data_IF_746728074957
#
_entry.id   IF_746728074957
#
_cell.length_a   1.000
_cell.length_b   1.000
_cell.length_c   1.000
_cell.angle_alpha   90.00
_cell.angle_beta   90.00
_cell.angle_gamma   90.00
#
_symmetry.space_group_name_H-M   'P 1'
#
loop_
_entity.id
_entity.type
_entity.pdbx_description
1 polymer ?
#
# COMPACT_ATOMS: atom_id res chain seq x y z
N UNK A 1 -12.16 5.81 31.06
CA UNK A 1 -11.69 4.15 30.99
C UNK A 1 -12.07 4.32 30.11
N UNK A 2 -10.83 3.75 28.44
CA UNK A 2 -10.85 3.19 27.30
C UNK A 2 -10.87 2.27 27.31
N UNK A 3 -12.14 1.73 26.83
CA UNK A 3 -12.52 0.10 26.69
C UNK A 3 -11.37 -0.49 25.77
N UNK A 4 -10.56 -0.99 26.06
CA UNK A 4 -9.53 -1.65 25.05
C UNK A 4 -9.98 -2.71 24.46
N UNK A 5 -10.82 -2.51 23.28
CA UNK A 5 -11.59 -3.43 22.13
C UNK A 5 -10.27 -3.92 22.44
N UNK A 6 -10.42 -5.31 21.61
CA UNK A 6 -9.15 -6.91 21.68
C UNK A 6 -8.87 -5.95 19.97
N UNK A 7 -7.68 -5.52 19.78
CA UNK A 7 -7.12 -4.86 17.85
C UNK A 7 -8.14 -5.95 16.90
N UNK A 8 -8.41 -5.63 15.97
CA UNK A 8 -9.33 -6.44 15.05
C UNK A 8 -8.05 -6.77 14.19
N UNK A 9 -6.89 -6.84 14.44
CA UNK A 9 -5.20 -7.17 13.93
C UNK A 9 -4.76 -7.23 14.68
N UNK A 10 -4.65 -8.70 15.27
CA UNK A 10 -3.64 -9.64 15.74
C UNK A 10 -2.17 -9.60 15.80
N UNK A 11 -1.30 -9.71 16.45
CA UNK A 11 0.32 -9.65 15.93
C UNK A 11 0.33 -11.52 15.32
N UNK A 12 1.01 -12.43 14.63
CA UNK A 12 1.65 -13.33 13.76
C UNK A 12 -0.06 -13.69 13.62
N UNK A 13 -0.94 -13.07 12.67
CA UNK A 13 -1.71 -13.64 12.29
C UNK A 13 -2.07 -13.13 11.03
N UNK A 14 -2.47 -14.31 9.76
CA UNK A 14 -3.15 -13.93 8.90
C UNK A 14 -4.28 -13.28 8.45
N UNK A 15 -4.08 -12.02 8.03
CA UNK A 15 -5.43 -11.42 7.20
C UNK A 15 -5.55 -11.21 6.23
N UNK A 16 -6.73 -11.11 5.64
CA UNK A 16 -7.10 -10.67 4.47
C UNK A 16 -7.64 -9.89 4.51
N UNK A 17 -8.17 -8.73 3.02
CA UNK A 17 -8.84 -7.66 2.61
C UNK A 17 -10.40 -8.43 2.74
N UNK A 18 -11.17 -7.09 3.13
CA UNK A 18 -12.43 -7.66 3.74
C UNK A 18 -13.09 -7.86 2.27
N UNK A 19 -14.12 -8.88 2.47
CA UNK A 19 -15.17 -9.32 1.46
C UNK A 19 -15.55 -7.84 0.42
N UNK A 20 -16.21 -7.43 0.91
CA UNK A 20 -16.29 -5.94 0.17
C UNK A 20 -15.82 -5.63 -0.50
N UNK A 21 -14.11 -5.93 -1.34
CA UNK A 21 -13.49 -5.63 -2.31
C UNK A 21 -14.08 -6.75 -3.31
N UNK A 22 -14.22 -8.22 -3.28
CA UNK A 22 -15.00 -8.80 -4.34
C UNK A 22 -16.42 -7.71 -5.05
N UNK A 23 -17.41 -7.30 -3.79
CA UNK A 23 -18.39 -6.57 -4.50
C UNK A 23 -17.86 -5.21 -5.06
N UNK A 24 -16.65 -4.48 -4.80
CA UNK A 24 -16.46 -3.19 -5.17
C UNK A 24 -15.44 -3.46 -6.58
N UNK A 25 -14.77 -4.28 -6.77
CA UNK A 25 -14.34 -4.97 -8.36
C UNK A 25 -15.28 -5.91 -9.12
N UNK A 26 -16.23 -6.34 -8.95
CA UNK A 26 -17.40 -6.83 -9.56
C UNK A 26 -18.23 -5.30 -10.39
N UNK A 27 -18.28 -4.50 -9.35
CA UNK A 27 -19.35 -3.59 -9.88
C UNK A 27 -18.53 -2.76 -10.77
N UNK A 28 -17.13 -2.39 -10.58
CA UNK A 28 -16.29 -1.31 -12.06
C UNK A 28 -16.37 -2.30 -13.11
N UNK A 29 -16.03 -3.73 -12.69
CA UNK A 29 -16.67 -4.69 -14.09
C UNK A 29 -17.55 -4.68 -15.27
N UNK A 30 -18.86 -4.74 -14.12
CA UNK A 30 -20.28 -4.63 -14.42
C UNK A 30 -20.52 -2.99 -14.82
N UNK A 31 -19.91 -2.31 -14.31
CA UNK A 31 -20.20 -0.85 -14.86
C UNK A 31 -19.43 -0.86 -16.05
N UNK A 32 -18.14 -1.03 -16.29
CA UNK A 32 -17.09 -1.25 -17.66
C UNK A 32 -18.28 -1.83 -18.71
N UNK A 33 -18.36 -2.93 -18.62
CA UNK A 33 -19.32 -3.94 -19.49
C UNK A 33 -20.22 -3.10 -19.94
N UNK A 34 -21.07 -3.05 -18.97
CA UNK A 34 -22.49 -1.79 -19.81
C UNK A 34 -22.18 -0.52 -20.64
N UNK A 35 -20.91 -0.37 -20.12
CA UNK A 35 -20.37 1.07 -21.03
C UNK A 35 -19.86 1.22 -21.96
N UNK A 36 -19.18 -0.43 -22.45
CA UNK A 36 -19.08 -0.94 -23.76
C UNK A 36 -19.75 -1.08 -24.25
N UNK A 37 -21.14 -2.01 -23.79
CA UNK A 37 -22.10 -2.45 -24.36
C UNK A 37 -23.09 -1.37 -25.16
N UNK A 38 -22.86 -0.12 -24.43
CA UNK A 38 -23.92 1.15 -24.45
C UNK A 38 -23.24 1.89 -25.81
N UNK A 39 -21.69 1.64 -25.41
CA UNK A 39 -21.22 2.62 -26.72
C UNK A 39 -20.76 1.38 -28.14
N UNK A 40 -20.41 0.44 -27.75
CA UNK A 40 -20.63 -0.42 -29.04
C UNK A 40 -21.77 -1.59 -29.36
N UNK A 41 -22.49 -1.69 -28.80
CA UNK A 41 -23.47 -2.50 -29.35
C UNK A 41 -24.85 -1.53 -30.05
N UNK A 42 -25.13 -0.46 -29.10
CA UNK A 42 -26.10 0.41 -29.22
C UNK A 42 -26.16 1.38 -30.93
N UNK A 43 -24.55 1.44 -31.28
CA UNK A 43 -24.47 2.47 -32.31
C UNK A 43 -24.56 0.87 -33.69
N UNK A 44 -24.04 -0.04 -33.42
CA UNK A 44 -23.66 -1.23 -34.23
C UNK A 44 -25.09 -1.92 -34.35
N UNK A 45 -26.16 -1.60 -33.68
CA UNK A 45 -27.50 -1.98 -33.71
C UNK A 45 -28.69 -1.39 -34.57
N UNK A 46 -28.14 0.20 -34.29
CA UNK A 46 -29.09 1.42 -35.08
C UNK A 46 -28.72 1.41 -36.01
N UNK A 47 -27.33 0.54 -36.93
CA UNK A 47 -27.14 0.81 -38.36
C UNK A 47 -27.55 -0.24 -38.97
N UNK A 48 -28.55 0.14 -40.41
CA UNK A 48 -28.95 -0.77 -41.05
C UNK A 48 -28.26 -1.65 -41.91
N UNK A 49 -26.61 -1.61 -41.94
CA UNK A 49 -26.06 -2.22 -42.72
C UNK A 49 -25.14 -3.08 -41.98
N UNK A 50 -25.36 -2.80 -40.99
CA UNK A 50 -24.68 -4.49 -39.98
C UNK A 50 -25.16 -5.86 -39.43
N UNK A 51 -24.61 -6.61 -40.32
CA UNK A 51 -25.05 -7.74 -40.55
C UNK A 51 -25.11 -7.98 -38.75
N UNK A 52 -26.46 -8.96 -38.67
CA UNK A 52 -26.54 -9.29 -37.70
C UNK A 52 -25.66 -10.52 -36.18
N UNK A 53 -24.44 -11.13 -37.24
CA UNK A 53 -23.45 -12.24 -36.52
C UNK A 53 -22.68 -10.83 -35.64
N UNK A 54 -22.42 -9.70 -36.25
CA UNK A 54 -21.68 -8.80 -35.30
C UNK A 54 -21.75 -8.61 -34.13
N UNK A 55 -23.70 -8.53 -33.99
CA UNK A 55 -24.42 -8.17 -32.57
C UNK A 55 -24.30 -9.25 -31.86
N UNK A 56 -24.25 -10.65 -32.67
CA UNK A 56 -23.95 -11.93 -31.42
C UNK A 56 -22.62 -12.01 -31.09
N UNK A 57 -21.92 -11.75 -31.87
CA UNK A 57 -20.10 -11.55 -31.34
C UNK A 57 -19.91 -10.66 -30.37
N UNK A 58 -20.83 -9.24 -30.71
CA UNK A 58 -20.05 -8.56 -29.16
C UNK A 58 -20.60 -8.87 -27.67
N UNK A 59 -21.97 -9.38 -27.86
CA UNK A 59 -22.68 -9.68 -27.20
C UNK A 59 -21.99 -11.15 -26.19
N UNK A 60 -21.99 -12.04 -26.78
CA UNK A 60 -21.20 -13.34 -26.82
C UNK A 60 -19.71 -12.72 -26.29
N UNK A 61 -18.98 -12.10 -26.24
CA UNK A 61 -18.05 -11.67 -26.24
C UNK A 61 -17.76 -11.15 -25.08
N UNK A 62 -18.62 -9.93 -24.85
CA UNK A 62 -18.54 -9.47 -23.85
C UNK A 62 -19.21 -10.07 -22.53
N UNK A 63 -20.28 -11.28 -22.86
CA UNK A 63 -21.06 -11.83 -21.83
C UNK A 63 -19.25 -12.77 -21.53
N UNK A 64 -19.21 -13.70 -22.07
CA UNK A 64 -17.78 -14.18 -22.05
C UNK A 64 -16.86 -13.73 -21.10
N UNK A 65 -16.07 -12.34 -21.68
CA UNK A 65 -15.24 -11.46 -20.87
C UNK A 65 -15.92 -11.39 -19.70
N UNK A 66 -17.04 -10.68 -19.32
CA UNK A 66 -18.13 -10.77 -17.78
C UNK A 66 -17.65 -11.83 -17.05
N UNK A 67 -17.91 -13.23 -17.48
CA UNK A 67 -17.72 -14.35 -16.72
C UNK A 67 -16.15 -14.89 -16.26
N UNK A 68 -15.08 -14.51 -17.13
CA UNK A 68 -13.79 -14.58 -16.95
C UNK A 68 -13.30 -13.83 -16.16
N UNK A 69 -13.52 -12.08 -15.96
CA UNK A 69 -13.08 -11.19 -15.12
C UNK A 69 -14.04 -11.45 -13.91
N UNK A 70 -15.27 -12.27 -13.62
CA UNK A 70 -16.56 -12.41 -12.37
C UNK A 70 -15.19 -13.39 -11.79
N UNK A 71 -14.68 -14.30 -12.28
CA UNK A 71 -14.19 -16.01 -12.07
C UNK A 71 -12.69 -15.11 -11.27
N UNK A 72 -12.13 -14.37 -12.24
CA UNK A 72 -10.94 -13.73 -11.69
C UNK A 72 -10.71 -12.90 -10.40
N UNK A 73 -11.57 -12.38 -10.64
CA UNK A 73 -11.63 -11.23 -8.85
C UNK A 73 -11.86 -12.34 -7.92
N UNK A 74 -12.66 -13.30 -8.36
CA UNK A 74 -12.98 -13.96 -6.85
C UNK A 74 -11.18 -14.99 -6.23
N UNK A 75 -10.25 -15.28 -7.48
CA UNK A 75 -9.05 -15.89 -7.52
C UNK A 75 -8.21 -14.97 -6.81
N UNK A 76 -8.12 -13.60 -7.18
CA UNK A 76 -7.33 -12.71 -7.33
C UNK A 76 -7.37 -12.30 -5.68
N UNK A 77 -8.81 -12.17 -4.88
CA UNK A 77 -9.23 -12.02 -3.89
C UNK A 77 -8.33 -12.80 -2.68
N UNK A 78 -8.67 -14.47 -3.03
CA UNK A 78 -7.82 -15.89 -2.08
C UNK A 78 -6.58 -15.65 -2.47
N UNK A 79 -6.00 -15.38 -3.41
CA UNK A 79 -4.58 -15.23 -3.72
C UNK A 79 -3.77 -13.52 -2.73
N UNK A 80 -4.51 -12.95 -1.69
CA UNK A 80 -3.99 -11.72 -1.33
C UNK A 80 -3.75 -12.82 0.73
N UNK A 81 -2.78 -11.86 0.96
CA UNK A 81 -2.69 -12.20 2.51
C UNK A 81 -1.54 -11.27 2.63
N UNK A 82 -1.71 -11.13 4.10
CA UNK A 82 -1.02 -9.95 4.93
C UNK A 82 -0.80 -10.39 6.20
N UNK A 83 -0.06 -10.43 6.86
CA UNK A 83 0.60 -10.77 8.37
C UNK A 83 1.37 -9.74 8.66
N UNK A 84 1.17 -9.61 9.85
CA UNK A 84 1.84 -8.26 11.26
C UNK A 84 2.42 -9.03 11.50
N UNK A 85 4.13 -9.09 11.96
CA UNK A 85 5.30 -9.45 12.78
C UNK A 85 5.28 -8.69 13.90
N UNK A 86 6.08 -9.11 14.76
CA UNK A 86 6.93 -7.79 15.67
C UNK A 86 7.91 -6.97 14.77
N UNK A 87 8.81 -7.31 14.00
CA UNK A 87 9.23 -6.38 13.15
C UNK A 87 9.41 -5.95 11.96
N UNK A 88 8.46 -6.60 11.03
CA UNK A 88 8.09 -6.54 10.30
C UNK A 88 6.86 -7.13 9.46
N UNK A 89 6.17 -6.16 8.15
CA UNK A 89 5.12 -6.97 7.49
C UNK A 89 5.51 -7.74 6.38
N UNK A 90 4.85 -8.82 6.57
CA UNK A 90 4.40 -9.94 5.10
C UNK A 90 3.23 -9.51 4.55
N UNK A 91 3.71 -10.06 3.13
CA UNK A 91 2.56 -9.95 2.34
C UNK A 91 2.78 -10.28 1.03
N UNK A 92 1.82 -10.97 0.24
CA UNK A 92 1.84 -11.79 -0.65
C UNK A 92 0.18 -11.70 -1.29
N UNK A 93 0.29 -11.49 -2.76
CA UNK A 93 -0.49 -11.09 -3.91
C UNK A 93 -0.17 -11.73 -5.00
N UNK A 94 -1.21 -12.47 -5.87
CA UNK A 94 -1.29 -12.28 -7.47
C UNK A 94 -1.31 -13.90 -7.93
N UNK A 95 -2.50 -13.76 -8.82
CA UNK A 95 -3.02 -15.69 -8.75
C UNK A 95 -1.88 -15.92 -10.15
N UNK A 96 -1.73 -15.42 -11.29
CA UNK A 96 -0.54 -15.73 -12.27
C UNK A 96 0.77 -15.79 -11.23
N UNK A 97 0.79 -14.49 -11.44
CA UNK A 97 2.04 -14.01 -10.74
C UNK A 97 2.33 -13.88 -9.25
N UNK A 98 2.44 -14.64 -8.40
CA UNK A 98 2.80 -14.22 -6.81
C UNK A 98 4.16 -13.78 -7.02
N UNK A 99 3.61 -12.32 -6.29
CA UNK A 99 4.69 -11.30 -5.62
C UNK A 99 4.08 -11.74 -4.35
N UNK A 100 5.48 -11.59 -3.73
CA UNK A 100 5.45 -11.63 -1.66
C UNK A 100 6.44 -10.41 -1.79
N UNK A 101 6.71 -9.88 -0.48
CA UNK A 101 7.49 -9.04 -0.08
C UNK A 101 7.34 -8.54 1.19
N UNK A 102 8.59 -8.43 1.76
CA UNK A 102 8.71 -8.42 3.59
C UNK A 102 9.05 -6.57 3.59
N UNK A 103 8.45 -6.36 4.47
CA UNK A 103 8.54 -4.79 5.18
C UNK A 103 8.89 -4.75 6.44
N UNK A 104 10.08 -4.49 7.21
CA UNK A 104 10.47 -3.86 8.41
C UNK A 104 10.19 -2.83 8.44
N UNK A 105 9.63 -2.68 9.45
CA UNK A 105 8.86 -1.41 10.29
C UNK A 105 10.11 -0.42 10.69
N UNK A 106 10.61 -0.34 10.62
CA UNK A 106 11.83 1.06 10.50
C UNK A 106 12.17 1.49 9.55
N UNK A 107 11.91 0.84 7.75
CA UNK A 107 12.01 1.34 7.22
C UNK A 107 11.02 2.21 6.46
N UNK A 108 10.01 2.17 7.22
CA UNK A 108 8.32 2.94 6.81
C UNK A 108 8.56 4.34 7.05
N UNK A 109 8.67 5.19 5.81
CA UNK A 109 8.33 6.60 6.09
C UNK A 109 7.41 7.33 6.39
N UNK A 110 6.12 6.80 5.90
CA UNK A 110 4.54 7.38 5.64
C UNK A 110 3.62 6.19 5.73
N UNK A 111 2.48 6.26 5.73
CA UNK A 111 1.36 5.65 6.20
C UNK A 111 0.31 6.52 5.90
N UNK A 112 -0.38 6.20 4.36
CA UNK A 112 -1.63 7.08 3.97
C UNK A 112 -2.38 6.07 3.62
N UNK A 113 -3.99 6.63 4.41
CA UNK A 113 -5.11 6.18 4.83
C UNK A 113 -5.43 6.61 3.18
N UNK A 114 -6.15 5.55 2.19
CA UNK A 114 -7.00 6.31 1.14
C UNK A 114 -8.41 5.76 0.98
N UNK A 115 -9.33 6.36 0.34
CA UNK A 115 -10.60 5.95 0.62
C UNK A 115 -11.27 6.63 -0.41
N UNK A 116 -12.20 6.03 -1.75
CA UNK A 116 -12.45 6.84 -2.96
C UNK A 116 -13.79 6.82 -2.80
N UNK A 117 -14.87 7.48 -3.24
CA UNK A 117 -16.27 7.49 -2.86
C UNK A 117 -17.03 6.38 -2.81
N UNK A 118 -16.91 5.48 -3.68
CA UNK A 118 -17.44 3.66 -4.13
C UNK A 118 -16.98 3.06 -2.53
N UNK A 119 -15.82 3.57 -2.14
CA UNK A 119 -14.67 2.41 -0.83
C UNK A 119 -15.38 2.90 0.62
N UNK A 120 -15.59 4.37 0.50
CA UNK A 120 -16.87 5.18 1.64
C UNK A 120 -18.01 4.45 1.81
N UNK A 121 -19.04 4.67 0.37
CA UNK A 121 -20.35 3.33 0.75
C UNK A 121 -19.68 2.23 1.23
N UNK A 122 -18.86 1.41 1.07
CA UNK A 122 -18.53 -0.20 1.14
C UNK A 122 -17.94 -0.34 2.41
N UNK A 123 -17.51 1.02 3.32
CA UNK A 123 -16.80 1.10 4.68
C UNK A 123 -15.51 0.30 4.56
N UNK A 124 -15.31 0.69 3.32
CA UNK A 124 -13.34 0.13 3.07
C UNK A 124 -12.72 1.20 2.55
N UNK A 125 -11.09 0.77 2.95
CA UNK A 125 -9.86 1.77 2.71
C UNK A 125 -8.95 1.28 2.35
N UNK A 126 -8.26 1.64 1.31
CA UNK A 126 -6.77 1.40 1.09
C UNK A 126 -5.26 2.13 2.18
N UNK A 127 -4.56 1.14 2.94
CA UNK A 127 -3.82 1.53 3.32
C UNK A 127 -2.33 1.64 2.64
N UNK A 128 -1.76 3.04 2.26
CA UNK A 128 -0.36 2.51 1.48
C UNK A 128 0.71 2.95 1.92
N UNK A 129 1.66 2.26 2.14
CA UNK A 129 2.68 2.27 3.02
C UNK A 129 3.96 2.90 1.97
N UNK A 130 4.72 3.24 2.66
CA UNK A 130 5.86 4.16 1.36
C UNK A 130 7.34 3.96 2.99
N UNK A 131 8.66 3.67 2.16
CA UNK A 131 9.82 3.26 2.70
C UNK A 131 10.80 4.02 2.61
N UNK A 132 11.84 4.29 3.12
CA UNK A 132 12.84 4.75 2.68
C UNK A 132 14.06 4.18 2.05
N UNK A 133 14.38 4.29 0.76
CA UNK A 133 15.09 3.81 -0.45
C UNK A 133 14.08 3.95 -1.62
N UNK A 134 12.84 4.01 -1.82
CA UNK A 134 11.62 3.68 -3.12
C UNK A 134 11.37 5.41 -3.44
N UNK A 135 12.08 6.64 -2.84
CA UNK A 135 11.98 8.11 -2.37
C UNK A 135 12.26 8.38 -3.92
N UNK A 136 12.91 7.60 -4.72
CA UNK A 136 12.94 8.78 -6.46
C UNK A 136 11.12 8.27 -6.72
N UNK A 137 10.30 7.55 -6.53
CA UNK A 137 9.16 7.15 -7.11
C UNK A 137 8.08 7.78 -5.91
N UNK A 138 7.00 8.56 -6.72
CA UNK A 138 5.67 8.95 -5.18
C UNK A 138 4.63 7.57 -5.36
N UNK A 139 5.59 6.48 -5.74
CA UNK A 139 4.88 5.13 -5.87
C UNK A 139 4.95 4.40 -4.18
N UNK A 140 3.82 4.18 -3.96
CA UNK A 140 3.97 3.29 -2.31
C UNK A 140 4.57 2.35 -2.56
N UNK A 141 5.21 1.28 -1.89
CA UNK A 141 5.61 -0.03 -1.84
C UNK A 141 4.86 -0.89 -2.25
N UNK A 142 4.01 -0.69 -0.99
CA UNK A 142 2.64 -1.79 -0.57
C UNK A 142 1.88 -1.06 -0.48
N UNK A 143 0.91 -1.72 -0.76
CA UNK A 143 -0.67 -1.23 -0.66
C UNK A 143 -1.89 -2.21 -0.07
N UNK A 144 -2.34 -2.54 1.08
CA UNK A 144 -2.92 -3.11 1.71
C UNK A 144 -4.93 -2.22 1.29
N UNK A 145 -5.04 -3.38 0.66
CA UNK A 145 -6.62 -2.66 -0.15
C UNK A 145 -7.43 -3.41 0.42
N UNK A 146 -8.90 -2.45 0.40
CA UNK A 146 -10.37 -2.61 0.75
C UNK A 146 -9.98 -3.44 2.33
N UNK A 147 -9.16 -2.45 3.65
CA UNK A 147 -9.47 -2.55 4.97
C UNK A 147 -10.97 -2.09 5.23
N UNK A 148 -11.55 -2.82 6.25
CA UNK A 148 -12.64 -2.02 7.18
C UNK A 148 -11.96 -1.23 8.11
N UNK A 149 -11.06 -1.77 8.77
CA UNK A 149 -10.50 -0.68 9.62
C UNK A 149 -9.28 -0.30 9.41
N UNK A 150 -9.23 0.41 8.48
CA UNK A 150 -7.52 0.95 7.93
C UNK A 150 -7.08 1.92 9.08
N UNK A 151 -7.78 2.81 9.85
CA UNK A 151 -7.02 3.86 10.38
C UNK A 151 -6.75 2.95 11.82
N UNK A 152 -7.27 2.14 12.08
CA UNK A 152 -7.05 1.03 13.63
C UNK A 152 -5.23 0.28 12.71
N UNK A 153 -5.36 -0.27 11.32
CA UNK A 153 -4.58 -0.66 11.50
C UNK A 153 -3.42 0.03 11.02
N UNK A 154 -3.61 1.15 10.53
CA UNK A 154 -2.52 2.27 10.57
C UNK A 154 -1.80 2.86 11.91
N UNK A 155 -2.94 3.11 13.00
CA UNK A 155 -2.42 3.10 14.32
C UNK A 155 -1.43 1.76 15.14
N UNK A 156 -1.99 0.40 14.52
CA UNK A 156 -1.04 -0.39 14.91
C UNK A 156 0.05 -0.39 14.18
N UNK A 157 0.50 -0.44 12.70
CA UNK A 157 1.40 -0.21 12.39
C UNK A 157 2.33 1.00 13.13
N UNK A 158 1.81 1.87 13.74
CA UNK A 158 2.43 3.32 13.57
C UNK A 158 2.75 2.75 14.94
N UNK A 159 2.73 2.41 15.97
CA UNK A 159 3.26 1.85 17.48
C UNK A 159 3.92 1.13 17.08
N UNK A 160 4.32 -0.13 16.21
CA UNK A 160 5.23 -1.00 15.79
C UNK A 160 6.44 -0.10 14.96
N UNK A 161 6.30 0.68 14.42
CA UNK A 161 7.34 1.84 13.98
C UNK A 161 8.14 2.43 14.89
N UNK A 162 7.16 2.99 15.95
CA UNK A 162 7.91 3.81 17.30
C UNK A 162 8.60 2.79 18.22
N UNK A 163 7.98 1.29 18.38
CA UNK A 163 8.97 0.69 19.38
C UNK A 163 9.84 -0.32 18.70
N UNK A 164 10.29 0.26 17.03
CA UNK A 164 11.19 -0.86 16.77
C UNK A 164 12.36 -0.11 16.99
N UNK A 165 13.54 -0.26 17.18
CA UNK A 165 14.77 0.11 17.21
C UNK A 165 15.34 0.70 15.88
N UNK A 166 15.82 1.44 15.92
CA UNK A 166 16.36 2.29 14.59
C UNK A 166 17.61 1.34 14.94
N UNK A 167 17.75 -0.06 13.72
CA UNK A 167 19.01 -0.29 13.13
C UNK A 167 19.47 0.93 12.27
N UNK A 168 20.68 1.20 12.66
CA UNK A 168 21.53 1.97 11.99
C UNK A 168 22.13 1.14 10.54
N UNK A 169 21.67 1.51 10.05
CA UNK A 169 22.36 0.36 8.35
C UNK A 169 23.49 1.03 7.77
N UNK A 170 24.06 1.76 8.39
CA UNK A 170 25.63 2.40 8.12
C UNK A 170 25.89 3.49 7.18
N UNK A 171 24.61 4.11 6.20
CA UNK A 171 24.45 4.73 5.22
C UNK A 171 23.59 5.90 5.67
N UNK A 172 23.83 6.49 6.75
CA UNK A 172 23.23 7.66 7.20
C UNK A 172 23.04 8.75 8.59
N UNK A 173 24.03 9.13 8.15
CA UNK A 173 24.06 10.20 9.16
C UNK A 173 23.26 10.31 10.43
N UNK A 174 23.69 9.81 11.61
CA UNK A 174 22.51 9.80 12.88
C UNK A 174 22.99 10.94 13.37
N UNK A 175 22.08 12.24 14.07
CA UNK A 175 22.24 12.82 14.96
C UNK A 175 22.79 12.31 16.39
N UNK A 176 23.89 12.63 16.73
CA UNK A 176 24.20 12.17 17.84
C UNK A 176 23.48 12.16 19.13
N UNK A 177 23.44 11.07 19.46
CA UNK A 177 22.92 10.76 21.01
C UNK A 177 23.69 11.30 22.29
N UNK A 178 23.26 12.28 22.67
CA UNK A 178 23.57 13.05 23.72
C UNK A 178 24.15 12.61 24.83
N UNK A 179 24.97 11.56 24.55
CA UNK A 179 25.88 10.77 26.09
C UNK A 179 27.47 10.76 26.07
N UNK A 180 28.15 11.02 24.92
CA UNK A 180 29.90 10.61 24.67
C UNK A 180 30.01 11.94 23.66
N UNK A 181 29.53 13.06 24.11
CA UNK A 181 29.76 14.15 22.72
C UNK A 181 30.82 15.18 23.80
N UNK A 182 30.96 15.35 25.23
CA UNK A 182 31.85 15.87 25.90
C UNK A 182 33.20 16.07 25.25
N UNK A 183 33.88 14.95 24.89
CA UNK A 183 35.24 14.67 24.63
C UNK A 183 35.68 14.80 23.21
N UNK A 184 35.06 14.51 22.12
CA UNK A 184 35.02 15.29 20.77
C UNK A 184 34.74 16.52 20.72
N UNK A 185 33.83 17.35 21.06
CA UNK A 185 33.39 18.39 21.43
C UNK A 185 34.21 19.39 21.63
N UNK A 186 35.04 18.78 22.82
CA UNK A 186 36.51 19.40 23.29
C UNK A 186 37.56 19.68 22.52
N UNK A 187 37.85 18.48 21.97
CA UNK A 187 38.94 18.02 20.90
C UNK A 187 38.51 19.18 19.43
N UNK A 188 37.77 19.23 18.80
CA UNK A 188 37.37 20.06 18.21
C UNK A 188 37.23 21.71 18.03
N UNK A 189 37.03 21.87 19.82
CA UNK A 189 36.99 23.33 19.94
C UNK A 189 38.38 23.20 20.19
N UNK A 190 39.32 22.52 20.80
CA UNK A 190 40.65 23.34 20.68
C UNK A 190 41.33 23.10 19.54
N UNK A 191 40.90 22.16 18.39
CA UNK A 191 41.63 22.60 17.25
C UNK A 191 41.33 23.76 16.22
N UNK A 192 40.23 23.78 16.79
CA UNK A 192 38.87 25.31 15.88
C UNK A 192 40.35 26.47 16.58
N UNK A 193 40.55 26.53 17.99
CA UNK A 193 41.05 27.65 18.54
C UNK A 193 42.29 27.68 18.01
N UNK A 194 42.95 26.84 17.76
CA UNK A 194 44.61 26.72 17.11
C UNK A 194 44.61 26.93 15.76
N UNK A 195 43.70 26.64 14.86
CA UNK A 195 43.59 27.58 13.62
C UNK A 195 43.69 28.91 13.84
N UNK A 196 42.59 29.23 14.70
CA UNK A 196 42.16 30.71 14.89
C UNK A 196 43.43 31.26 15.00
N UNK A 197 44.17 30.83 16.06
CA UNK A 197 45.49 31.46 16.80
C UNK A 197 46.48 31.75 15.45
N UNK A 198 46.77 30.89 15.11
CA UNK A 198 47.37 30.48 13.44
C UNK A 198 47.27 31.10 12.63
N UNK A 199 46.22 31.73 11.91
CA UNK A 199 45.57 32.66 11.21
C UNK A 199 45.49 34.11 11.62
N UNK A 200 45.28 34.45 13.06
CA UNK A 200 45.92 35.77 13.44
C UNK A 200 47.21 36.24 13.91
N UNK A 201 48.55 35.02 13.86
CA UNK A 201 49.44 35.61 12.98
C UNK A 201 50.45 35.85 12.40
N UNK A 202 49.26 35.39 11.24
CA UNK A 202 49.80 35.93 9.63
C UNK A 202 49.54 37.40 9.04
#
# INVERSE_FOLDING_TARGET
>A
MISMKSPHFPLNTLFRPSPSMKVWFRGIIAFIIVLVLLCAYVPAALSPDMPGVFLVVILGGSLLLFVLLWVWVGLYYESMWYELRDDEINWKRGVWFRKTGIVPYNRITNLDVRQGPFMRYLGISTLAIQTAGYSGQAVPEIRIEAIEHAEELREVIRSMVRGSPVRDDGTGSAPPSSTSGSSVDQQILAELKSIHTLLEKR
#
